data_IF_194876077011
#
_entry.id   IF_194876077011
#
_cell.length_a   1.000
_cell.length_b   1.000
_cell.length_c   1.000
_cell.angle_alpha   90.00
_cell.angle_beta   90.00
_cell.angle_gamma   90.00
#
_symmetry.space_group_name_H-M   'P 1'
#
loop_
_entity.id
_entity.type
_entity.pdbx_description
1 polymer ?
#
# COMPACT_ATOMS: atom_id res chain seq x y z
N UNK A 1 -48.52 -60.47 -23.02
CA UNK A 1 -48.64 -59.64 -21.99
C UNK A 1 -47.05 -59.96 -21.76
N UNK A 2 -46.06 -59.34 -21.20
CA UNK A 2 -45.50 -59.47 -19.66
C UNK A 2 -44.97 -58.12 -20.12
N UNK A 3 -44.44 -56.85 -19.30
CA UNK A 3 -43.72 -55.87 -19.95
C UNK A 3 -42.50 -56.13 -19.39
N UNK A 4 -41.63 -55.60 -20.26
CA UNK A 4 -40.05 -55.78 -19.64
C UNK A 4 -39.52 -54.90 -18.64
N UNK A 5 -39.62 -54.97 -17.17
CA UNK A 5 -38.56 -54.45 -16.48
C UNK A 5 -37.84 -53.88 -16.52
N UNK A 6 -37.37 -52.75 -17.07
CA UNK A 6 -36.18 -51.89 -16.71
C UNK A 6 -35.73 -52.11 -15.04
N UNK A 7 -34.71 -52.81 -15.21
CA UNK A 7 -33.77 -52.68 -13.87
C UNK A 7 -32.79 -51.70 -14.27
N UNK A 8 -32.96 -50.16 -13.32
CA UNK A 8 -31.67 -49.89 -13.46
C UNK A 8 -30.64 -50.48 -12.27
N UNK A 9 -29.95 -51.25 -12.49
CA UNK A 9 -29.12 -51.83 -11.78
C UNK A 9 -27.91 -50.59 -11.20
N UNK A 10 -28.27 -49.80 -10.82
CA UNK A 10 -27.24 -48.91 -10.40
C UNK A 10 -27.09 -49.40 -8.88
N UNK A 11 -25.86 -49.72 -8.81
CA UNK A 11 -25.58 -50.17 -7.23
C UNK A 11 -25.20 -49.63 -6.37
N UNK A 12 -25.45 -49.72 -5.16
CA UNK A 12 -25.60 -49.00 -3.76
C UNK A 12 -24.47 -48.08 -3.34
N UNK A 13 -22.94 -48.73 -4.00
CA UNK A 13 -22.04 -47.89 -3.55
C UNK A 13 -21.61 -47.07 -4.81
N UNK A 14 -22.40 -47.01 -5.81
CA UNK A 14 -22.64 -45.35 -6.72
C UNK A 14 -23.59 -44.17 -6.33
N UNK A 15 -24.22 -45.04 -5.52
CA UNK A 15 -25.49 -43.98 -4.51
C UNK A 15 -24.81 -42.93 -3.69
N UNK A 16 -23.76 -43.95 -3.18
CA UNK A 16 -23.27 -43.15 -2.04
C UNK A 16 -21.50 -42.41 -2.68
N UNK A 17 -21.16 -42.47 -3.56
CA UNK A 17 -20.02 -41.52 -4.50
C UNK A 17 -20.77 -40.52 -4.52
N UNK A 18 -22.43 -40.35 -5.67
CA UNK A 18 -22.75 -39.70 -6.24
C UNK A 18 -23.07 -38.39 -5.05
N UNK A 19 -24.06 -39.58 -3.85
CA UNK A 19 -24.03 -38.05 -2.56
C UNK A 19 -23.05 -37.39 -1.98
N UNK A 20 -21.89 -37.94 -1.86
CA UNK A 20 -20.43 -37.51 -1.54
C UNK A 20 -19.80 -36.54 -2.35
N UNK A 21 -19.82 -36.82 -3.84
CA UNK A 21 -19.48 -35.60 -4.57
C UNK A 21 -20.33 -34.32 -4.94
N UNK A 22 -21.82 -34.39 -4.14
CA UNK A 22 -22.71 -33.84 -4.23
C UNK A 22 -22.12 -32.35 -3.18
N UNK A 23 -21.59 -33.27 -2.08
CA UNK A 23 -21.43 -32.92 -0.33
C UNK A 23 -20.28 -32.07 -0.61
N UNK A 24 -19.59 -32.42 -1.64
CA UNK A 24 -18.15 -32.10 -1.58
C UNK A 24 -18.32 -30.70 -2.45
N UNK A 25 -19.32 -31.06 -3.46
CA UNK A 25 -18.94 -29.56 -4.48
C UNK A 25 -19.70 -28.52 -3.59
N UNK A 26 -21.26 -28.65 -2.68
CA UNK A 26 -21.63 -27.57 -1.72
C UNK A 26 -21.02 -27.08 -0.82
N UNK A 27 -20.01 -27.89 0.15
CA UNK A 27 -18.61 -27.28 1.14
C UNK A 27 -17.84 -26.30 0.36
N UNK A 28 -17.50 -27.29 -1.10
CA UNK A 28 -16.66 -25.80 -1.87
C UNK A 28 -17.15 -24.71 -2.15
N UNK A 29 -18.34 -24.63 -2.84
CA UNK A 29 -19.17 -23.42 -2.82
C UNK A 29 -19.56 -22.98 -2.18
N UNK A 30 -19.81 -23.04 -0.50
CA UNK A 30 -19.93 -22.49 0.83
C UNK A 30 -19.22 -22.25 1.48
N UNK A 31 -17.76 -22.76 1.18
CA UNK A 31 -16.56 -21.99 1.75
C UNK A 31 -16.06 -20.88 0.66
N UNK A 32 -16.44 -20.87 -0.62
CA UNK A 32 -16.02 -19.76 -1.81
C UNK A 32 -16.56 -18.25 -0.80
N UNK A 33 -17.54 -18.42 -0.39
CA UNK A 33 -18.43 -17.25 -0.14
C UNK A 33 -18.27 -16.40 1.27
N UNK A 34 -16.97 -17.14 1.95
CA UNK A 34 -16.74 -16.68 3.07
C UNK A 34 -15.42 -15.43 3.02
N UNK A 35 -14.83 -15.25 1.71
CA UNK A 35 -13.45 -14.68 0.95
C UNK A 35 -14.17 -13.25 0.63
N UNK A 36 -15.05 -13.03 0.50
CA UNK A 36 -15.77 -11.90 -0.04
C UNK A 36 -15.70 -10.55 1.15
N UNK A 37 -15.67 -11.43 2.70
CA UNK A 37 -15.66 -10.59 3.52
C UNK A 37 -14.67 -10.06 4.34
N UNK A 38 -13.36 -9.87 3.40
CA UNK A 38 -12.10 -9.24 3.79
C UNK A 38 -11.93 -7.82 3.50
N UNK A 39 -11.75 -7.42 4.60
CA UNK A 39 -11.23 -5.99 4.89
C UNK A 39 -10.44 -5.41 3.90
N UNK A 40 -10.82 -4.70 2.83
CA UNK A 40 -10.71 -3.69 2.07
C UNK A 40 -9.05 -3.34 2.28
N UNK A 41 -7.85 -3.19 1.54
CA UNK A 41 -6.85 -2.86 1.87
C UNK A 41 -6.69 -1.17 1.81
N UNK A 42 -8.00 -0.96 1.19
CA UNK A 42 -7.92 0.84 1.40
C UNK A 42 -8.13 1.01 2.57
N UNK A 43 -9.27 0.21 3.41
CA UNK A 43 -9.35 0.46 4.58
C UNK A 43 -8.24 0.65 5.72
N UNK A 44 -7.12 -0.57 5.41
CA UNK A 44 -5.85 -1.06 6.07
C UNK A 44 -4.93 0.23 6.28
N UNK A 45 -5.07 0.40 4.79
CA UNK A 45 -3.60 1.41 4.55
C UNK A 45 -4.38 3.03 4.49
N UNK A 46 -5.97 3.24 4.90
CA UNK A 46 -6.21 5.16 4.81
C UNK A 46 -5.08 6.03 5.52
N UNK A 47 -4.75 6.79 5.19
CA UNK A 47 -4.53 7.64 5.79
C UNK A 47 -2.92 7.72 6.26
N UNK A 48 -2.42 6.58 5.96
CA UNK A 48 -0.67 6.08 6.11
C UNK A 48 0.00 7.27 5.54
N UNK A 49 -0.29 7.05 4.12
CA UNK A 49 0.25 8.22 3.15
C UNK A 49 0.51 9.66 3.79
N UNK A 50 -0.30 9.68 4.25
CA UNK A 50 -0.62 11.01 4.83
C UNK A 50 0.50 11.22 6.00
N UNK A 51 0.05 10.41 7.02
CA UNK A 51 0.74 10.59 8.09
C UNK A 51 2.62 10.62 8.00
N UNK A 52 2.56 9.02 7.04
CA UNK A 52 4.46 9.05 6.33
C UNK A 52 4.50 10.54 5.85
N UNK A 53 4.26 11.30 4.85
CA UNK A 53 4.58 12.73 4.63
C UNK A 53 4.45 13.41 5.77
N UNK A 54 3.51 13.98 6.33
CA UNK A 54 3.60 14.53 7.36
C UNK A 54 4.94 14.14 8.51
N UNK A 55 5.38 13.34 8.78
CA UNK A 55 6.49 12.62 9.76
C UNK A 55 8.14 13.17 9.23
N UNK A 56 7.69 13.32 7.61
CA UNK A 56 8.51 13.20 6.83
C UNK A 56 8.94 14.89 6.41
N UNK A 57 7.98 15.32 6.70
CA UNK A 57 8.21 17.63 6.60
C UNK A 57 8.57 17.66 8.20
N UNK A 58 8.28 16.87 9.26
CA UNK A 58 8.08 17.37 10.29
C UNK A 58 9.96 17.52 11.03
N UNK A 59 10.59 18.53 10.73
CA UNK A 59 11.85 18.47 11.54
C UNK A 59 12.45 18.44 12.76
N UNK A 60 11.20 18.77 13.72
CA UNK A 60 11.69 18.35 15.18
C UNK A 60 9.77 17.85 15.42
N UNK A 61 9.67 16.35 15.86
CA UNK A 61 8.01 15.69 15.93
C UNK A 61 7.96 16.18 17.77
N UNK A 62 9.22 16.60 18.08
CA UNK A 62 8.87 17.01 20.06
C UNK A 62 8.86 18.13 20.23
N UNK A 63 8.81 18.85 19.33
CA UNK A 63 8.92 20.70 19.68
C UNK A 63 7.66 20.87 20.48
N UNK A 64 6.19 19.92 20.56
CA UNK A 64 5.10 20.57 20.77
C UNK A 64 5.46 20.05 22.38
N UNK A 65 5.85 19.24 23.10
CA UNK A 65 6.67 18.82 24.59
C UNK A 65 7.02 19.73 25.27
N UNK A 66 7.87 20.99 24.62
CA UNK A 66 8.27 21.22 25.31
C UNK A 66 7.54 22.77 25.02
N UNK A 67 6.63 23.34 26.33
CA UNK A 67 6.00 24.92 26.37
C UNK A 67 6.79 26.02 26.77
N UNK A 68 8.08 25.93 26.89
CA UNK A 68 8.70 27.13 26.68
C UNK A 68 8.27 27.67 25.83
N UNK A 69 8.47 29.27 25.93
CA UNK A 69 8.75 30.18 25.09
C UNK A 69 9.70 30.01 24.58
N UNK A 70 9.39 29.98 22.89
CA UNK A 70 11.23 29.81 22.10
C UNK A 70 11.44 31.13 22.14
N UNK A 71 13.04 31.49 22.72
CA UNK A 71 13.63 32.90 23.23
C UNK A 71 14.07 32.67 21.47
N UNK A 72 13.78 33.88 20.93
CA UNK A 72 14.40 34.57 19.52
C UNK A 72 15.43 35.04 19.07
N UNK A 73 15.50 34.22 17.98
CA UNK A 73 17.24 34.31 17.58
C UNK A 73 17.64 35.53 17.88
N UNK A 74 19.23 35.24 18.70
CA UNK A 74 20.07 35.81 19.05
C UNK A 74 20.23 36.84 18.15
N UNK A 75 20.76 38.07 18.33
CA UNK A 75 20.99 39.23 17.52
C UNK A 75 21.83 39.20 16.00
N UNK A 76 23.15 38.56 16.84
CA UNK A 76 24.23 38.41 15.28
C UNK A 76 23.45 37.06 14.55
N UNK A 77 22.86 36.46 14.87
CA UNK A 77 22.54 35.02 14.28
C UNK A 77 21.52 35.76 13.38
N UNK A 78 20.41 36.73 13.74
CA UNK A 78 19.34 37.25 13.18
C UNK A 78 20.28 38.06 11.65
N UNK A 79 21.30 39.07 12.40
CA UNK A 79 21.80 39.45 11.35
C UNK A 79 22.18 38.53 9.76
N UNK A 80 22.64 37.47 10.07
CA UNK A 80 23.62 36.33 9.94
C UNK A 80 22.66 35.95 8.60
N UNK A 81 21.46 35.60 9.06
CA UNK A 81 20.41 34.75 8.74
C UNK A 81 19.66 35.74 7.71
N UNK A 82 19.43 37.02 7.78
CA UNK A 82 18.94 37.83 7.16
C UNK A 82 19.80 38.71 5.82
N UNK A 83 21.47 38.40 5.96
CA UNK A 83 22.18 38.78 5.05
C UNK A 83 22.57 37.72 4.39
N UNK A 84 22.64 36.56 4.51
CA UNK A 84 22.46 35.41 4.10
C UNK A 84 21.26 35.23 3.10
N UNK A 85 19.75 35.46 3.55
CA UNK A 85 18.40 35.54 2.99
C UNK A 85 18.71 36.41 1.85
N UNK A 86 19.24 37.56 1.85
CA UNK A 86 19.19 38.93 0.86
C UNK A 86 20.45 38.05 0.00
N UNK A 87 21.50 38.13 -0.05
CA UNK A 87 22.09 37.36 -0.77
C UNK A 87 21.62 35.91 -1.04
N UNK A 88 20.69 35.44 -1.08
CA UNK A 88 20.23 33.98 -1.76
C UNK A 88 19.44 35.47 -3.34
N UNK A 89 19.14 35.89 -3.37
CA UNK A 89 18.46 36.64 -4.57
C UNK A 89 18.87 37.28 -5.64
N UNK A 90 20.37 37.43 -5.03
CA UNK A 90 21.75 38.11 -5.94
C UNK A 90 21.48 36.81 -7.11
N UNK A 91 22.27 37.13 -8.24
CA UNK A 91 22.01 36.34 -9.28
C UNK A 91 23.29 35.45 -9.04
N UNK A 92 23.85 34.74 -8.06
CA UNK A 92 25.17 33.63 -8.08
C UNK A 92 24.85 33.39 -9.74
N UNK A 93 26.49 33.01 -10.25
CA UNK A 93 27.06 33.18 -11.37
C UNK A 93 26.70 30.94 -11.23
N UNK A 94 26.25 31.19 -12.46
CA UNK A 94 25.37 29.65 -12.83
C UNK A 94 26.21 28.24 -11.93
N UNK A 95 25.51 27.89 -11.77
CA UNK A 95 25.94 26.51 -10.57
C UNK A 95 26.60 25.88 -11.14
N UNK A 96 27.81 25.20 -10.45
CA UNK A 96 28.86 24.43 -10.89
C UNK A 96 27.86 23.17 -11.48
N UNK A 97 27.78 22.66 -13.25
CA UNK A 97 27.12 21.75 -13.54
C UNK A 97 27.48 20.44 -13.26
N UNK A 98 26.94 19.84 -12.62
CA UNK A 98 27.44 18.53 -12.06
C UNK A 98 26.89 17.60 -12.97
N UNK A 99 27.46 16.73 -13.59
CA UNK A 99 26.89 15.88 -14.75
C UNK A 99 26.64 14.68 -13.59
N UNK A 100 25.33 14.64 -13.44
CA UNK A 100 24.33 13.40 -13.07
C UNK A 100 24.23 12.48 -14.17
N UNK A 101 24.90 11.48 -14.77
CA UNK A 101 24.98 10.23 -15.87
C UNK A 101 23.81 9.49 -15.05
N UNK A 102 22.80 9.38 -15.21
CA UNK A 102 21.83 9.11 -15.45
C UNK A 102 21.49 7.95 -16.70
N UNK A 103 22.28 6.45 -16.18
CA UNK A 103 21.97 5.70 -17.07
C UNK A 103 20.60 5.13 -16.96
N UNK A 104 19.68 5.22 -17.77
CA UNK A 104 18.20 4.07 -18.10
C UNK A 104 18.95 3.38 -19.13
N UNK A 105 18.88 1.77 -17.76
CA UNK A 105 19.44 1.22 -18.70
C UNK A 105 18.19 0.33 -19.83
N UNK A 106 18.68 0.55 -20.82
CA UNK A 106 18.14 -0.36 -22.16
C UNK A 106 17.95 -1.88 -21.86
N UNK A 107 16.57 -1.75 -20.86
CA UNK A 107 16.24 -3.41 -21.30
C UNK A 107 15.61 -3.66 -22.75
N UNK A 108 16.96 -4.44 -23.21
CA UNK A 108 16.54 -4.90 -24.77
C UNK A 108 15.59 -6.23 -24.59
N UNK A 109 14.43 -5.50 -24.98
CA UNK A 109 13.55 -6.44 -25.86
C UNK A 109 13.35 -6.79 -27.08
N UNK A 110 13.96 -8.02 -27.50
CA UNK A 110 13.81 -9.16 -28.23
C UNK A 110 15.00 -8.77 -28.82
#
# INVERSE_FOLDING_TARGET
>A
MCPGSIGNDRTSEEWGKDMIKKYLIVISLAGMSLAGCATSQVEKDYGNSFQLVKSNQMLNPEAGKNLDPVYGLDGHAALIIMEKYRKSFEIHSAPPIYPMGVTIGQTSMR
#
